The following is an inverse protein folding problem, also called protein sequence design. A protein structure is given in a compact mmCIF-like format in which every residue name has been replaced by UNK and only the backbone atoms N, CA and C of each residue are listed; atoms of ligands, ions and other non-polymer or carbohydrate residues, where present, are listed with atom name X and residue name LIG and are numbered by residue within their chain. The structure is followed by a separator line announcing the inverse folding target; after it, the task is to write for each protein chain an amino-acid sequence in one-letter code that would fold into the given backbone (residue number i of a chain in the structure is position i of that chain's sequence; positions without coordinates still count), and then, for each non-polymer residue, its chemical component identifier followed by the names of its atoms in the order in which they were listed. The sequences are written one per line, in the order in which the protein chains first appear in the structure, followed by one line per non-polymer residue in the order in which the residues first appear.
data_IF_283470138282
#
_entry.id   IF_283470138282
#
_cell.length_a   1.000
_cell.length_b   1.000
_cell.length_c   1.000
_cell.angle_alpha   90.00
_cell.angle_beta   90.00
_cell.angle_gamma   90.00
#
_symmetry.space_group_name_H-M   'P 1'
#
loop_
_entity.id
_entity.type
_entity.pdbx_description
1 polymer ?
#
# COMPACT_ATOMS: atom_id res chain seq x y z
N UNK A 1 -12.21 -4.96 19.31
CA UNK A 1 -11.82 -5.48 20.22
C UNK A 1 -9.70 -5.35 19.34
N UNK A 2 -9.13 -5.61 20.81
CA UNK A 2 -7.80 -5.29 20.31
C UNK A 2 -6.94 -6.80 20.51
N UNK A 3 -6.01 -6.57 20.00
CA UNK A 3 -4.92 -7.77 19.57
C UNK A 3 -5.09 -8.67 21.06
N UNK A 4 -4.89 -8.18 22.25
CA UNK A 4 -4.88 -9.17 23.29
C UNK A 4 -6.48 -9.93 23.35
N UNK A 5 -7.93 -9.16 23.53
CA UNK A 5 -8.64 -9.94 23.27
C UNK A 5 -8.50 -11.08 22.14
N UNK A 6 -8.42 -10.78 20.58
CA UNK A 6 -8.36 -11.47 19.88
C UNK A 6 -7.62 -12.79 20.15
N UNK A 7 -6.47 -12.99 20.55
CA UNK A 7 -5.75 -13.74 20.95
C UNK A 7 -6.34 -14.54 22.32
N UNK A 8 -7.01 -14.41 23.32
CA UNK A 8 -7.78 -15.00 24.03
C UNK A 8 -8.83 -15.57 23.67
N UNK A 9 -10.10 -15.09 22.72
CA UNK A 9 -10.88 -15.19 21.71
C UNK A 9 -10.00 -16.91 20.87
N UNK A 10 -9.26 -16.66 20.41
CA UNK A 10 -8.53 -17.48 19.41
C UNK A 10 -8.02 -19.20 20.43
N UNK A 11 -7.60 -18.90 21.51
CA UNK A 11 -7.05 -19.68 22.68
C UNK A 11 -8.03 -20.48 23.05
N UNK A 12 -9.51 -19.81 23.35
CA UNK A 12 -10.70 -20.42 23.90
C UNK A 12 -11.38 -20.96 22.65
N UNK A 13 -11.44 -20.64 21.54
CA UNK A 13 -12.36 -21.47 20.60
C UNK A 13 -11.99 -22.10 19.31
N UNK A 14 -10.22 -21.98 19.51
CA UNK A 14 -9.74 -22.56 18.42
C UNK A 14 -7.63 -23.02 18.98
N UNK A 15 -7.75 -24.23 20.57
CA UNK A 15 -6.75 -23.94 20.40
C UNK A 15 -5.75 -24.69 20.28
N UNK A 16 -5.78 -25.81 19.62
CA UNK A 16 -4.60 -25.39 18.23
C UNK A 16 -4.11 -24.63 17.32
N UNK A 17 -4.66 -23.28 17.82
CA UNK A 17 -3.42 -22.47 17.11
C UNK A 17 -2.41 -21.65 17.82
N UNK A 18 -2.72 -22.67 19.58
CA UNK A 18 -1.43 -22.36 20.05
C UNK A 18 -1.56 -20.95 20.20
N UNK A 19 -1.88 -20.20 20.39
CA UNK A 19 -1.91 -18.61 20.49
C UNK A 19 -2.41 -18.34 21.50
N UNK A 20 -2.25 -17.19 22.56
CA UNK A 20 -2.37 -16.49 23.22
C UNK A 20 -2.68 -14.65 23.10
N UNK A 21 -3.01 -13.91 24.04
CA UNK A 21 -3.62 -12.51 23.94
C UNK A 21 -1.73 -11.64 24.07
N UNK A 22 -1.08 -12.39 24.97
CA UNK A 22 0.14 -11.67 24.70
C UNK A 22 0.82 -11.50 23.29
N UNK A 23 1.24 -13.09 23.20
CA UNK A 23 1.77 -13.10 21.73
C UNK A 23 1.33 -12.55 20.20
N UNK A 24 -0.27 -12.40 20.64
CA UNK A 24 -0.76 -11.53 19.03
C UNK A 24 -0.66 -10.31 19.55
N UNK A 25 -0.21 -9.60 20.78
CA UNK A 25 -0.29 -8.44 21.38
C UNK A 25 1.67 -8.08 20.48
N UNK A 26 2.31 -9.07 21.10
CA UNK A 26 3.89 -9.02 20.66
C UNK A 26 4.00 -8.94 19.02
N UNK A 27 3.46 -10.00 18.85
CA UNK A 27 3.63 -10.29 17.23
C UNK A 27 2.33 -9.80 15.90
N UNK A 28 1.08 -9.47 16.30
CA UNK A 28 0.16 -8.90 15.65
C UNK A 28 0.56 -7.24 15.58
N UNK A 29 1.02 -6.50 16.57
CA UNK A 29 0.76 -5.19 17.15
C UNK A 29 2.49 -4.75 17.18
N UNK A 30 2.92 -5.49 17.96
CA UNK A 30 4.38 -4.78 18.11
C UNK A 30 5.49 -5.01 17.35
N UNK A 31 5.20 -6.04 16.54
CA UNK A 31 6.30 -6.45 15.42
C UNK A 31 5.54 -5.59 13.85
N UNK A 32 4.82 -6.09 14.13
CA UNK A 32 4.06 -5.67 12.80
C UNK A 32 3.90 -4.25 12.28
N UNK A 33 3.98 -3.32 13.50
CA UNK A 33 4.35 -1.93 13.80
C UNK A 33 5.22 -1.52 12.97
N UNK A 34 6.54 -1.82 14.32
CA UNK A 34 7.27 -1.86 13.63
C UNK A 34 8.68 -2.27 11.92
N UNK A 35 7.94 -3.69 11.58
CA UNK A 35 8.08 -3.97 10.27
C UNK A 35 7.08 -2.63 9.19
N UNK A 36 6.36 -2.37 9.17
CA UNK A 36 5.75 -1.66 9.03
C UNK A 36 6.12 -0.44 8.68
N UNK A 37 6.93 0.45 9.69
CA UNK A 37 7.39 1.59 9.65
C UNK A 37 8.78 1.53 8.87
N UNK A 38 9.68 0.69 9.07
CA UNK A 38 10.73 -0.35 8.43
C UNK A 38 9.94 0.07 6.49
N UNK A 39 9.42 -0.52 6.65
CA UNK A 39 8.87 -1.14 5.49
C UNK A 39 8.43 0.63 4.67
N UNK A 40 7.48 1.32 5.03
CA UNK A 40 7.16 2.80 4.67
C UNK A 40 8.25 3.73 4.52
N UNK A 41 9.52 3.40 5.64
CA UNK A 41 10.43 4.60 5.73
C UNK A 41 12.05 3.94 4.46
N UNK A 42 11.68 2.39 4.12
CA UNK A 42 12.29 2.13 2.91
C UNK A 42 12.31 2.33 1.68
N UNK A 43 10.76 2.76 1.60
CA UNK A 43 10.27 2.77 0.42
C UNK A 43 10.42 4.55 0.37
N UNK A 44 9.86 5.16 0.93
CA UNK A 44 9.99 6.63 0.79
C UNK A 44 11.49 7.11 0.50
N UNK A 45 12.86 6.45 1.46
CA UNK A 45 13.83 6.90 0.86
C UNK A 45 14.71 5.96 -0.10
N UNK A 46 14.23 4.93 -0.45
CA UNK A 46 14.44 4.07 -2.03
C UNK A 46 14.17 5.14 -3.31
N UNK A 47 12.98 5.60 -2.93
CA UNK A 47 11.72 5.72 -3.80
C UNK A 47 12.23 6.88 -4.66
N UNK A 48 12.83 7.84 -3.70
CA UNK A 48 13.51 9.45 -3.95
C UNK A 48 15.13 9.32 -4.17
N UNK A 49 16.16 7.90 -4.31
CA UNK A 49 17.03 7.69 -5.10
C UNK A 49 17.03 7.06 -6.24
N UNK A 50 16.44 5.84 -6.30
CA UNK A 50 16.06 4.99 -6.96
C UNK A 50 14.67 5.05 -8.19
N UNK A 51 15.05 4.92 -9.62
CA UNK A 51 13.78 4.57 -10.35
C UNK A 51 13.78 5.68 -11.06
N UNK A 52 12.88 5.71 -12.13
CA UNK A 52 12.47 6.71 -13.09
C UNK A 52 11.73 7.95 -12.86
N UNK A 53 11.35 8.89 -13.42
CA UNK A 53 10.75 10.49 -12.67
C UNK A 53 10.06 10.82 -14.11
N UNK A 54 8.96 9.87 -14.53
CA UNK A 54 8.23 10.26 -15.82
C UNK A 54 7.98 11.85 -15.71
N UNK A 55 7.08 12.08 -14.21
CA UNK A 55 6.26 13.25 -13.66
C UNK A 55 7.49 14.47 -13.69
N UNK A 56 7.06 15.32 -13.77
CA UNK A 56 7.94 16.72 -12.85
C UNK A 56 7.08 17.00 -11.28
N UNK A 57 7.74 16.80 -10.77
CA UNK A 57 7.52 17.24 -9.21
C UNK A 57 8.27 17.39 -8.55
N UNK A 58 7.75 18.74 -7.67
CA UNK A 58 8.90 19.34 -6.65
C UNK A 58 9.92 19.16 -5.97
N UNK A 59 9.69 17.34 -5.67
CA UNK A 59 10.57 16.53 -5.13
C UNK A 59 11.43 15.74 -5.83
N UNK A 60 12.51 14.60 -5.74
CA UNK A 60 12.74 13.54 -6.39
C UNK A 60 12.32 12.27 -6.27
N UNK A 61 10.94 11.80 -6.05
CA UNK A 61 9.95 10.98 -6.39
C UNK A 61 10.12 10.04 -7.72
N UNK A 62 10.32 9.55 -7.27
CA UNK A 62 10.79 8.33 -8.76
C UNK A 62 10.27 6.66 -8.37
N UNK A 63 9.40 6.69 -9.64
CA UNK A 63 8.74 5.15 -10.27
C UNK A 63 10.15 4.13 -9.79
N UNK A 64 9.62 3.20 -9.24
CA UNK A 64 10.63 1.95 -8.52
C UNK A 64 10.01 0.30 -9.39
N UNK A 65 9.96 -0.49 -10.06
CA UNK A 65 9.13 -1.44 -10.42
C UNK A 65 9.61 -2.37 -9.22
N UNK A 66 10.49 -2.59 -8.43
CA UNK A 66 10.50 -3.97 -7.55
C UNK A 66 9.95 -3.38 -6.68
N UNK A 67 10.19 -2.24 -6.15
CA UNK A 67 9.66 -1.12 -4.70
C UNK A 67 8.42 -1.40 -5.16
N UNK A 68 7.23 -1.16 -6.50
CA UNK A 68 6.03 -1.71 -6.47
C UNK A 68 5.60 -2.93 -6.02
N UNK A 69 6.31 -3.52 -6.72
CA UNK A 69 5.71 -5.25 -6.29
C UNK A 69 5.81 -5.79 -4.91
N UNK A 70 7.34 -5.19 -4.31
CA UNK A 70 7.27 -5.30 -2.97
C UNK A 70 6.26 -4.63 -1.89
N UNK A 71 6.00 -3.28 -2.39
CA UNK A 71 4.82 -2.75 -1.32
C UNK A 71 3.35 -2.72 -2.15
N UNK A 72 3.13 -3.39 -3.14
CA UNK A 72 2.00 -3.49 -3.37
C UNK A 72 1.12 -2.67 -3.80
N UNK A 73 2.36 -1.74 -4.71
CA UNK A 73 1.81 -0.36 -5.63
C UNK A 73 2.53 0.70 -5.09
N UNK A 74 2.79 1.22 -4.04
CA UNK A 74 3.76 2.32 -2.89
C UNK A 74 5.30 2.42 -3.74
N UNK A 75 6.00 1.44 -4.70
CA UNK A 75 6.45 1.97 -5.47
C UNK A 75 6.64 2.82 -6.70
N UNK A 76 5.24 3.07 -7.02
CA UNK A 76 5.03 3.90 -8.23
C UNK A 76 4.77 5.67 -7.43
N UNK A 77 5.99 6.00 -6.96
CA UNK A 77 5.97 6.84 -6.22
C UNK A 77 5.79 8.39 -6.60
N UNK A 78 6.57 8.17 -7.69
CA UNK A 78 6.55 9.84 -8.63
C UNK A 78 4.81 9.59 -9.23
N UNK A 79 4.40 8.67 -9.40
CA UNK A 79 2.91 9.18 -10.02
C UNK A 79 2.08 9.56 -9.09
N UNK A 80 2.58 9.34 -7.70
CA UNK A 80 1.43 9.21 -5.78
C UNK A 80 1.93 10.84 -6.38
N UNK A 81 3.21 11.04 -6.06
CA UNK A 81 3.31 12.70 -6.17
C UNK A 81 2.99 13.74 -6.58
N UNK A 82 3.12 13.09 -8.48
CA UNK A 82 2.53 13.81 -8.92
C UNK A 82 0.57 13.74 -9.15
N UNK A 83 0.01 12.79 -8.51
CA UNK A 83 -1.42 13.28 -8.47
C UNK A 83 -1.89 12.42 -7.00
N UNK A 84 -1.34 12.81 -5.76
CA UNK A 84 -1.60 12.10 -4.59
C UNK A 84 -3.08 12.09 -4.21
N UNK A 85 -4.05 12.56 -4.95
CA UNK A 85 -5.42 12.49 -4.65
C UNK A 85 -6.18 11.17 -5.30
N UNK A 86 -5.64 10.51 -5.85
CA UNK A 86 -6.54 9.29 -6.53
C UNK A 86 -5.56 8.23 -5.26
N UNK A 87 -6.39 7.03 -5.73
CA UNK A 87 -5.97 5.70 -5.19
C UNK A 87 -5.56 4.70 -6.47
N UNK A 88 -5.28 5.35 -7.55
CA UNK A 88 -4.31 4.42 -8.26
C UNK A 88 -3.07 4.97 -8.55
N UNK A 89 -1.93 4.51 -8.20
CA UNK A 89 -0.57 4.74 -8.49
C UNK A 89 -0.10 4.26 -9.23
N UNK A 90 -0.39 2.72 -10.03
CA UNK A 90 -0.06 2.61 -11.55
C UNK A 90 -0.70 3.47 -12.53
N UNK A 91 -0.50 4.23 -13.38
CA UNK A 91 -0.80 5.39 -14.38
C UNK A 91 -1.01 4.21 -15.59
N UNK A 92 -0.01 3.54 -15.49
CA UNK A 92 0.11 2.70 -17.37
C UNK A 92 -0.28 1.43 -17.17
N UNK A 93 -0.47 0.57 -18.32
CA UNK A 93 -1.29 -0.47 -17.85
C UNK A 93 -0.37 -1.77 -17.17
N UNK A 94 0.89 -1.39 -17.45
CA UNK A 94 1.71 -2.44 -17.08
C UNK A 94 2.29 -1.96 -15.82
N UNK A 95 2.01 -0.63 -15.20
CA UNK A 95 2.17 -0.57 -13.59
C UNK A 95 1.35 -1.22 -12.93
N UNK A 96 1.90 -2.63 -12.32
CA UNK A 96 1.36 -3.68 -11.23
C UNK A 96 0.94 -2.71 -10.03
N UNK A 97 -0.83 -2.63 -9.23
CA UNK A 97 -0.68 -1.85 -8.81
C UNK A 97 -1.64 -2.49 -7.60
N UNK A 98 -1.31 -3.46 -6.81
CA UNK A 98 -1.92 -4.77 -6.40
C UNK A 98 -3.33 -4.43 -5.24
N UNK A 99 -2.14 -2.92 -4.54
CA UNK A 99 -3.60 -2.43 -3.48
C UNK A 99 -4.66 -1.51 -4.29
N UNK A 100 -4.50 -1.32 -5.61
CA UNK A 100 -5.51 -0.61 -6.39
C UNK A 100 -6.53 -1.20 -6.68
N UNK A 101 -6.22 -3.03 -7.40
CA UNK A 101 -6.65 -3.90 -7.82
C UNK A 101 -7.58 -4.45 -6.48
N UNK A 102 -7.17 -4.49 -5.32
CA UNK A 102 -8.09 -4.88 -4.25
C UNK A 102 -8.56 -4.19 -4.07
N UNK A 103 -8.48 -2.75 -3.70
CA UNK A 103 -9.90 -1.63 -3.32
C UNK A 103 -10.99 -1.92 -4.67
N UNK A 104 -10.51 -2.05 -5.77
CA UNK A 104 -11.67 -2.21 -6.68
C UNK A 104 -12.69 -3.51 -6.71
N UNK A 105 -11.80 -4.49 -6.33
CA UNK A 105 -13.03 -5.67 -5.49
C UNK A 105 -13.74 -5.13 -4.68
N UNK A 106 -12.91 -4.58 -3.75
CA UNK A 106 -14.22 -4.16 -2.51
C UNK A 106 -14.84 -2.88 -3.06
N UNK A 107 -14.79 -2.29 -3.99
CA UNK A 107 -16.02 -1.77 -4.50
C UNK A 107 -16.52 -2.29 -5.39
N UNK A 108 -16.16 -3.04 -6.37
CA UNK A 108 -17.35 -4.20 -6.69
C UNK A 108 -18.29 -4.80 -5.72
N UNK A 109 -17.86 -5.29 -4.62
CA UNK A 109 -19.02 -6.03 -3.56
C UNK A 109 -19.42 -4.66 -2.75
N UNK A 110 -19.51 -3.25 -2.88
CA UNK A 110 -19.77 -2.47 -2.28
C UNK A 110 -19.49 -1.70 -0.91
N UNK A 111 -18.47 -2.17 -0.43
CA UNK A 111 -17.66 -2.14 0.67
C UNK A 111 -17.10 -0.71 0.55
N UNK A 112 -16.56 -0.39 -0.52
CA UNK A 112 -16.08 1.25 -0.41
C UNK A 112 -17.08 1.58 -1.66
N UNK A 113 -17.10 3.15 -1.69
CA UNK A 113 -17.91 3.70 -2.72
C UNK A 113 -16.43 5.12 -3.53
N UNK A 114 -16.71 5.57 -4.51
CA UNK A 114 -16.50 6.38 -5.22
C UNK A 114 -14.44 6.09 -5.08
N UNK A 115 -14.03 5.38 -6.00
CA UNK A 115 -12.94 4.96 -5.70
C UNK A 115 -12.20 5.96 -6.60
N UNK A 116 -11.25 7.50 -6.31
CA UNK A 116 -10.74 8.37 -7.04
C UNK A 116 -9.70 8.38 -7.98
N UNK A 117 -9.95 8.02 -9.32
CA UNK A 117 -9.01 8.04 -11.09
C UNK A 117 -8.42 9.02 -10.60
N UNK A 118 -7.62 8.46 -11.02
CA UNK A 118 -6.73 10.17 -11.85
C UNK A 118 -7.31 10.60 -12.90
N UNK A 119 -7.47 11.79 -13.47
CA UNK A 119 -8.03 12.03 -15.14
C UNK A 119 -7.59 11.42 -16.26
N UNK A 120 -8.43 11.19 -17.16
CA UNK A 120 -7.88 10.28 -18.84
C UNK A 120 -6.59 11.09 -19.53
N UNK A 121 -6.62 12.51 -19.46
CA UNK A 121 -5.51 13.38 -19.60
C UNK A 121 -4.15 12.54 -18.81
N UNK A 122 -4.25 12.34 -18.35
CA UNK A 122 -3.03 11.90 -17.16
C UNK A 122 -2.69 10.00 -17.64
N UNK A 123 -3.43 9.60 -17.64
CA UNK A 123 -3.25 7.61 -17.62
C UNK A 123 -3.31 7.89 -19.52
N UNK A 124 -3.64 8.52 -20.54
CA UNK A 124 -3.14 8.78 -21.61
C UNK A 124 -1.51 9.44 -22.12
N UNK A 125 -1.28 9.69 -20.77
CA UNK A 125 0.11 10.65 -21.31
C UNK A 125 0.57 11.90 -21.88
N UNK A 126 -0.91 12.96 -21.58
CA UNK A 126 -0.96 14.08 -22.03
C UNK A 126 0.08 14.80 -21.21
N UNK A 127 1.13 15.75 -21.74
CA UNK A 127 1.89 16.81 -21.30
C UNK A 127 1.15 17.58 -20.16
N UNK A 128 1.08 17.99 -19.15
CA UNK A 128 1.10 19.45 -18.80
C UNK A 128 1.77 20.22 -18.67
#
# INVERSE_FOLDING_TARGET
MCSSDLGEFLNHYHPALNTNGLQLLVWGFCLSTVCVFHATFTINSLSHCFGSKPHKTSDNSRNNFFLALLSFGEGWHNNHHFYPACARQGFKWWQIDITYYLLLGLEKIKVIKELRQPPKSILNGAPH
#
